data_IF_689865598404
#
_entry.id   IF_689865598404
#
_cell.length_a   1.000
_cell.length_b   1.000
_cell.length_c   1.000
_cell.angle_alpha   90.00
_cell.angle_beta   90.00
_cell.angle_gamma   90.00
#
_symmetry.space_group_name_H-M   'P 1'
#
loop_
_entity.id
_entity.type
_entity.pdbx_description
1 polymer ?
#
# COMPACT_ATOMS: atom_id res chain seq x y z
N UNK A 1 0.45 -16.99 9.32
CA UNK A 1 1.18 -15.83 9.36
C UNK A 1 1.92 -14.94 9.07
N UNK A 2 0.58 -14.04 9.00
CA UNK A 2 1.61 -12.50 8.38
C UNK A 2 1.05 -11.55 9.61
N UNK A 3 1.81 -11.72 10.57
CA UNK A 3 1.94 -10.60 11.41
C UNK A 3 2.69 -9.57 11.30
N UNK A 4 1.80 -8.76 10.72
CA UNK A 4 2.03 -6.87 11.77
C UNK A 4 3.25 -6.56 11.00
N UNK A 5 3.80 -6.04 10.23
CA UNK A 5 4.58 -5.23 9.50
C UNK A 5 3.51 -4.11 9.81
N UNK A 6 3.48 -3.38 11.47
CA UNK A 6 3.23 -1.77 11.74
C UNK A 6 4.33 -1.94 11.41
N UNK A 7 4.09 -0.15 10.29
CA UNK A 7 5.06 0.75 10.18
C UNK A 7 5.53 1.32 11.66
N UNK A 8 6.92 0.80 12.21
CA UNK A 8 7.55 1.41 13.36
C UNK A 8 7.79 2.51 13.66
N UNK A 9 7.72 3.29 12.31
CA UNK A 9 7.93 4.56 12.33
C UNK A 9 6.77 5.24 12.56
N UNK A 10 5.58 5.02 12.22
CA UNK A 10 4.15 5.97 12.48
C UNK A 10 4.38 5.61 14.00
N UNK A 11 4.55 4.84 14.70
CA UNK A 11 4.12 4.11 16.20
C UNK A 11 5.02 5.18 17.31
N UNK A 12 6.33 5.18 16.87
CA UNK A 12 7.25 5.76 17.88
C UNK A 12 6.82 7.37 17.66
N UNK A 13 6.54 8.04 15.91
CA UNK A 13 6.47 9.24 15.84
C UNK A 13 5.18 9.22 16.94
N UNK A 14 4.12 8.65 17.06
CA UNK A 14 2.74 9.23 17.92
C UNK A 14 3.34 9.30 19.36
N UNK A 15 4.05 8.09 19.59
CA UNK A 15 4.58 8.51 21.23
C UNK A 15 5.60 9.61 21.56
N UNK A 16 5.85 9.55 20.20
CA UNK A 16 6.52 11.36 20.71
C UNK A 16 5.76 12.43 20.52
N UNK A 17 4.71 12.35 19.84
CA UNK A 17 3.95 13.41 19.46
C UNK A 17 3.31 13.73 20.84
N UNK A 18 2.34 12.66 21.30
CA UNK A 18 1.46 12.25 22.10
C UNK A 18 2.11 12.79 23.87
N UNK A 19 3.40 12.94 24.23
CA UNK A 19 4.48 13.10 24.93
C UNK A 19 4.39 14.88 24.60
N UNK A 20 4.41 15.75 24.03
CA UNK A 20 4.67 16.99 23.72
C UNK A 20 3.16 17.40 23.90
N UNK A 21 2.20 16.83 23.62
CA UNK A 21 0.94 17.13 23.48
C UNK A 21 0.48 16.74 25.22
N UNK A 22 0.68 16.24 25.76
CA UNK A 22 0.58 16.07 27.08
C UNK A 22 -1.25 15.79 27.64
N UNK A 23 -1.77 16.35 28.32
CA UNK A 23 -2.90 16.62 28.58
C UNK A 23 -4.40 16.12 27.35
N UNK A 24 -3.44 16.92 26.01
CA UNK A 24 -4.18 17.10 25.07
C UNK A 24 -4.61 16.08 24.33
N UNK A 25 -3.61 14.63 24.72
CA UNK A 25 -3.73 13.75 23.90
C UNK A 25 -4.98 12.60 24.16
N UNK A 26 -5.45 12.21 23.38
CA UNK A 26 -6.75 11.21 24.18
C UNK A 26 -6.20 10.09 23.38
N UNK A 27 -5.55 8.79 24.28
CA UNK A 27 -6.00 7.28 23.55
C UNK A 27 -6.82 6.39 23.65
N UNK A 28 -8.05 6.95 23.59
CA UNK A 28 -9.09 6.34 23.82
C UNK A 28 -9.19 4.76 22.80
N UNK A 29 -8.95 5.38 21.99
CA UNK A 29 -9.36 4.06 20.74
C UNK A 29 -7.96 3.65 20.23
N UNK A 30 -6.61 3.35 20.70
CA UNK A 30 -5.50 2.14 20.78
C UNK A 30 -5.58 2.69 18.65
N UNK A 31 -5.80 3.99 17.94
CA UNK A 31 -5.60 3.73 17.11
C UNK A 31 -3.62 4.12 15.99
N UNK A 32 -3.45 3.11 15.38
CA UNK A 32 -2.20 3.61 14.90
C UNK A 32 -1.68 4.50 14.36
N UNK A 33 -2.93 5.04 13.36
CA UNK A 33 -2.75 6.52 13.24
C UNK A 33 -3.81 7.02 13.16
N UNK A 34 -3.35 8.34 14.07
CA UNK A 34 -4.29 9.21 15.07
C UNK A 34 -4.33 10.73 14.31
N UNK A 35 -5.38 11.43 14.60
CA UNK A 35 -5.22 12.52 14.03
C UNK A 35 -4.70 13.44 15.05
N UNK A 36 -4.19 14.65 14.64
CA UNK A 36 -3.97 16.03 15.77
C UNK A 36 -4.03 15.72 17.24
N UNK A 37 -4.50 15.17 17.66
CA UNK A 37 -5.16 15.09 19.31
C UNK A 37 -5.37 13.53 19.77
N UNK A 38 -4.82 12.35 18.81
CA UNK A 38 -4.85 11.03 19.13
C UNK A 38 -6.55 10.16 19.37
N UNK A 39 -7.17 11.43 18.09
CA UNK A 39 -8.48 11.00 17.79
C UNK A 39 -8.45 9.83 16.60
N UNK A 40 -9.45 9.36 16.01
CA UNK A 40 -9.64 8.54 14.86
C UNK A 40 -9.14 9.60 13.72
N UNK A 41 -8.31 9.41 12.91
CA UNK A 41 -8.49 10.64 11.45
C UNK A 41 -9.47 10.37 10.59
N UNK A 42 -9.81 11.30 10.51
CA UNK A 42 -11.18 11.42 9.63
C UNK A 42 -10.53 11.26 7.89
N UNK A 43 -10.78 10.20 7.30
CA UNK A 43 -10.50 10.58 5.38
C UNK A 43 -10.80 11.88 4.48
N UNK A 44 -11.64 12.63 5.01
CA UNK A 44 -12.12 14.00 4.50
C UNK A 44 -10.95 14.99 4.66
N UNK A 45 -11.04 14.76 6.28
CA UNK A 45 -10.23 16.05 7.35
C UNK A 45 -8.61 15.69 6.57
N UNK A 46 -8.21 14.49 6.09
CA UNK A 46 -6.82 13.66 5.98
C UNK A 46 -7.06 14.03 4.32
N UNK A 47 -7.76 13.87 3.83
CA UNK A 47 -7.53 14.31 2.30
C UNK A 47 -7.32 15.99 2.00
N UNK A 48 -7.94 17.05 2.63
CA UNK A 48 -8.61 18.03 2.76
C UNK A 48 -7.48 18.93 3.16
N UNK A 49 -6.98 18.18 4.17
CA UNK A 49 -6.13 18.79 4.93
C UNK A 49 -4.43 18.86 4.48
N UNK A 50 -4.03 17.78 4.06
CA UNK A 50 -3.15 17.09 4.26
C UNK A 50 -2.68 16.61 2.61
N UNK A 51 -3.46 15.57 2.04
CA UNK A 51 -3.21 15.01 0.92
C UNK A 51 -3.35 16.07 -0.34
N UNK A 52 -4.64 17.10 -0.28
CA UNK A 52 -4.38 17.90 -1.51
C UNK A 52 -3.51 19.00 -1.84
N UNK A 53 -3.24 19.73 -0.37
CA UNK A 53 -2.38 20.54 -0.66
C UNK A 53 -0.69 20.12 -0.94
N UNK A 54 -0.43 18.59 -0.21
CA UNK A 54 0.49 18.24 -1.07
C UNK A 54 0.67 18.27 -2.21
N UNK A 55 -0.31 17.65 -2.70
CA UNK A 55 -0.59 17.30 -4.27
C UNK A 55 -0.02 18.73 -4.90
N UNK A 56 -0.79 19.83 -4.88
CA UNK A 56 -0.67 21.28 -5.43
C UNK A 56 0.56 21.80 -4.94
N UNK A 57 1.67 21.20 -3.83
CA UNK A 57 2.99 22.22 -3.79
C UNK A 57 3.57 21.25 -4.67
N UNK A 58 3.39 20.06 -4.61
CA UNK A 58 3.70 19.12 -6.02
C UNK A 58 3.50 19.20 -7.77
N UNK A 59 2.80 20.34 -7.43
CA UNK A 59 2.44 20.66 -9.37
C UNK A 59 1.19 18.85 -9.64
N UNK A 60 1.13 18.36 -8.68
CA UNK A 60 0.23 17.27 -9.31
C UNK A 60 -1.09 17.60 -9.07
N UNK A 61 -2.26 16.92 -10.19
CA UNK A 61 -3.48 17.68 -10.20
C UNK A 61 -3.95 15.88 -9.50
N UNK A 62 -5.31 16.19 -9.42
CA UNK A 62 -6.42 14.96 -9.48
C UNK A 62 -5.85 13.42 -9.33
N UNK A 63 -4.88 13.37 -8.34
CA UNK A 63 -4.45 11.84 -7.61
C UNK A 63 -5.49 11.45 -6.96
N UNK A 64 -5.74 10.24 -6.42
CA UNK A 64 -6.60 9.86 -5.88
C UNK A 64 -5.49 8.59 -5.18
N UNK A 65 -5.93 8.07 -3.99
CA UNK A 65 -5.45 6.89 -2.80
C UNK A 65 -5.63 5.33 -4.46
N UNK A 66 -6.80 5.46 -4.91
CA UNK A 66 -7.11 3.92 -5.57
C UNK A 66 -5.53 3.86 -7.15
N UNK A 67 -5.52 5.63 -7.42
CA UNK A 67 -4.44 5.74 -8.32
C UNK A 67 -2.88 5.35 -7.62
N UNK A 68 -2.62 6.01 -6.53
CA UNK A 68 -1.27 5.36 -5.53
C UNK A 68 -1.48 4.28 -5.56
N UNK A 69 -2.36 3.04 -5.63
CA UNK A 69 -2.95 1.68 -5.00
C UNK A 69 -2.20 1.02 -6.03
N UNK A 70 -3.16 1.78 -7.71
CA UNK A 70 -2.49 1.28 -8.87
C UNK A 70 -1.21 1.22 -9.57
N UNK A 71 -0.40 2.33 -8.96
CA UNK A 71 1.06 2.75 -9.47
C UNK A 71 2.12 1.86 -8.61
N UNK A 72 1.11 1.38 -7.01
CA UNK A 72 2.37 0.29 -6.18
C UNK A 72 2.45 -1.10 -7.42
N UNK A 73 1.03 -1.19 -7.79
CA UNK A 73 0.83 -2.74 -8.64
C UNK A 73 1.89 -2.56 -10.05
N UNK A 74 1.54 -1.79 -10.49
CA UNK A 74 1.88 -1.63 -12.27
C UNK A 74 3.58 -1.86 -11.45
N UNK A 75 4.21 -0.89 -10.54
CA UNK A 75 5.74 -1.62 -10.33
C UNK A 75 5.99 -1.84 -9.78
N UNK A 76 5.45 -2.97 -8.89
CA UNK A 76 5.25 -4.68 -8.48
C UNK A 76 5.64 -5.43 -9.85
N UNK A 77 4.44 -5.41 -10.71
CA UNK A 77 4.31 -6.14 -11.83
C UNK A 77 5.88 -5.74 -13.33
N UNK A 78 6.10 -4.83 -13.10
CA UNK A 78 6.77 -4.08 -14.02
C UNK A 78 8.75 -5.15 -13.48
N UNK A 79 8.57 -5.64 -12.14
CA UNK A 79 9.83 -6.18 -11.52
C UNK A 79 8.97 -7.89 -11.86
N UNK A 80 8.11 -8.32 -12.54
CA UNK A 80 8.26 -9.35 -12.74
C UNK A 80 7.71 -10.21 -11.71
N UNK A 81 7.28 -9.53 -10.56
CA UNK A 81 6.78 -10.29 -9.24
C UNK A 81 5.62 -10.94 -9.89
N UNK A 82 5.38 -12.36 -9.70
CA UNK A 82 4.65 -13.04 -10.14
C UNK A 82 2.73 -12.52 -9.76
N UNK A 83 2.23 -12.37 -10.37
CA UNK A 83 0.76 -11.73 -10.08
C UNK A 83 0.05 -11.95 -8.85
N UNK A 84 0.19 -13.02 -8.33
CA UNK A 84 -0.24 -13.90 -7.30
C UNK A 84 0.07 -13.21 -6.50
N UNK A 85 1.40 -12.78 -5.81
CA UNK A 85 1.95 -12.62 -4.94
C UNK A 85 1.29 -11.12 -4.62
N UNK A 86 1.33 -10.35 -5.80
CA UNK A 86 0.84 -8.99 -5.79
C UNK A 86 -0.45 -8.71 -5.61
N UNK A 87 -1.18 -9.70 -5.88
CA UNK A 87 -2.77 -9.74 -5.69
C UNK A 87 -2.51 -10.06 -4.12
N UNK A 88 -2.30 -11.18 -3.41
CA UNK A 88 -1.99 -11.21 -1.97
C UNK A 88 -1.86 -10.09 -0.78
N UNK A 89 -0.88 -9.29 -1.59
CA UNK A 89 -0.28 -8.21 -0.89
C UNK A 89 -1.28 -6.94 -1.37
N UNK A 90 -2.23 -6.49 -1.90
CA UNK A 90 -3.18 -5.57 -2.19
C UNK A 90 -4.33 -6.14 -1.33
N UNK A 91 -4.70 -7.29 -1.24
CA UNK A 91 -5.75 -7.76 0.21
C UNK A 91 -7.41 -7.07 -0.55
N UNK A 92 -6.99 -7.23 -2.12
CA UNK A 92 -8.83 -6.80 -2.54
C UNK A 92 -8.97 -7.43 -3.89
N UNK A 93 -9.90 -8.17 -4.47
CA UNK A 93 -9.86 -9.21 -5.64
C UNK A 93 -9.79 -8.84 -6.78
N UNK A 94 -9.66 -7.08 -7.33
CA UNK A 94 -9.85 -6.62 -8.24
C UNK A 94 -9.00 -6.62 -9.28
N UNK A 95 -8.19 -8.09 -9.83
CA UNK A 95 -7.22 -7.86 -10.13
C UNK A 95 -7.67 -8.08 -12.10
N UNK A 96 -9.12 -7.31 -12.27
CA UNK A 96 -9.16 -6.81 -14.03
C UNK A 96 -7.87 -5.90 -14.55
N UNK A 97 -7.32 -5.32 -14.08
CA UNK A 97 -6.25 -4.02 -14.29
C UNK A 97 -5.32 -5.05 -14.52
N UNK A 98 -4.52 -6.12 -14.03
CA UNK A 98 -3.68 -6.71 -13.65
C UNK A 98 -3.64 -8.03 -14.82
N UNK A 99 -4.80 -8.58 -14.96
CA UNK A 99 -4.45 -9.83 -15.61
C UNK A 99 -5.14 -9.27 -17.45
N UNK A 100 -5.85 -8.47 -17.50
CA UNK A 100 -5.98 -7.88 -18.71
C UNK A 100 -4.73 -7.11 -19.62
N UNK A 101 -3.46 -6.19 -18.82
CA UNK A 101 -2.66 -5.66 -19.10
C UNK A 101 -1.59 -6.13 -19.42
N UNK A 102 -1.54 -7.68 -18.69
CA UNK A 102 0.02 -8.40 -18.65
C UNK A 102 -0.33 -9.96 -19.02
N UNK A 103 -2.00 -10.39 -20.04
CA UNK A 103 -2.29 -11.82 -20.33
C UNK A 103 -1.01 -12.21 -21.43
N UNK A 104 -0.19 -11.14 -21.93
CA UNK A 104 0.89 -11.86 -22.52
C UNK A 104 2.39 -12.01 -22.08
N UNK A 105 2.63 -11.78 -20.87
CA UNK A 105 3.70 -11.93 -20.02
C UNK A 105 3.22 -13.45 -18.97
N UNK A 106 1.61 -13.71 -19.35
CA UNK A 106 1.56 -15.49 -18.88
C UNK A 106 2.22 -16.72 -19.52
N UNK A 107 2.87 -15.91 -20.57
CA UNK A 107 3.24 -17.07 -21.90
C UNK A 107 5.29 -17.53 -21.33
N UNK A 108 5.62 -16.54 -21.00
CA UNK A 108 6.79 -16.44 -20.36
C UNK A 108 6.95 -17.57 -18.81
N UNK A 109 6.04 -16.76 -17.83
CA UNK A 109 6.01 -17.57 -17.16
C UNK A 109 5.88 -19.34 -16.84
N UNK A 110 5.00 -19.81 -17.96
CA UNK A 110 4.63 -21.16 -18.55
C UNK A 110 5.64 -21.35 -19.36
N UNK A 111 6.59 -20.66 -19.68
CA UNK A 111 7.69 -21.21 -20.47
C UNK A 111 8.94 -21.40 -19.45
N UNK A 112 8.69 -20.95 -18.49
CA UNK A 112 9.98 -20.94 -17.71
C UNK A 112 9.89 -21.93 -16.34
N UNK A 113 8.41 -22.59 -16.17
CA UNK A 113 7.78 -23.48 -15.35
C UNK A 113 8.33 -24.65 -16.20
N UNK A 114 8.31 -25.02 -17.64
CA UNK A 114 8.29 -26.13 -18.03
C UNK A 114 9.64 -26.02 -18.05
N UNK A 115 10.52 -24.91 -18.31
CA UNK A 115 12.16 -25.35 -18.77
C UNK A 115 12.30 -25.92 -16.89
N UNK A 116 12.40 -25.36 -16.08
CA UNK A 116 12.30 -25.73 -14.49
C UNK A 116 12.08 -27.29 -14.55
N UNK A 117 10.60 -27.89 -15.14
CA UNK A 117 10.71 -29.60 -15.05
C UNK A 117 11.13 -29.88 -15.78
N UNK A 118 11.52 -29.12 -16.88
CA UNK A 118 12.80 -30.04 -18.02
C UNK A 118 14.26 -30.23 -17.36
N UNK A 119 14.45 -29.21 -16.42
CA UNK A 119 15.80 -29.59 -15.65
C UNK A 119 15.89 -30.18 -14.13
N UNK A 120 14.58 -30.58 -14.23
CA UNK A 120 14.35 -31.59 -13.00
C UNK A 120 13.95 -33.20 -13.59
N UNK A 121 14.46 -33.44 -14.66
CA UNK A 121 14.52 -34.77 -15.40
C UNK A 121 13.74 -35.59 -15.51
N UNK A 122 12.41 -35.10 -15.71
CA UNK A 122 10.93 -35.43 -15.65
C UNK A 122 10.31 -35.39 -17.35
#
# INVERSE_FOLDING_TARGET
>A
LVTHTFCPITQEFQSNYAKELGDKWTDSYGVVISGTFGKILSTSNFKSRYFIPILKQLGLEHITFHDLRHTHATLLLSQKINPKIVQERLGHSTITLTLDTYSHLVPDIQKEAVKALDNLGI
#
